data_IF_673891984288
#
_entry.id   IF_673891984288
#
_cell.length_a   1.000
_cell.length_b   1.000
_cell.length_c   1.000
_cell.angle_alpha   90.00
_cell.angle_beta   90.00
_cell.angle_gamma   90.00
#
_symmetry.space_group_name_H-M   'P 1'
#
loop_
_entity.id
_entity.type
_entity.pdbx_description
1 polymer ?
#
# COMPACT_ATOMS: atom_id res chain seq x y z
N UNK A 1 5.16 -19.21 -37.57
CA UNK A 1 6.72 -18.33 -37.26
C UNK A 1 6.45 -17.57 -36.74
N UNK A 2 6.49 -17.03 -35.66
CA UNK A 2 6.64 -16.05 -34.65
C UNK A 2 8.19 -15.75 -34.45
N UNK A 3 8.51 -14.58 -35.16
CA UNK A 3 9.75 -13.93 -35.01
C UNK A 3 10.12 -13.61 -33.20
N UNK A 4 10.77 -14.67 -33.11
CA UNK A 4 11.79 -14.69 -31.77
C UNK A 4 12.47 -12.97 -32.26
N UNK A 5 12.21 -12.21 -31.92
CA UNK A 5 12.75 -10.65 -32.00
C UNK A 5 13.83 -11.49 -30.50
N UNK A 6 14.86 -11.60 -31.01
CA UNK A 6 15.82 -11.53 -30.20
C UNK A 6 15.77 -10.72 -28.87
N UNK A 7 15.58 -10.98 -27.53
CA UNK A 7 15.52 -9.76 -26.33
C UNK A 7 16.63 -9.29 -26.34
N UNK A 8 16.16 -7.77 -26.90
CA UNK A 8 17.25 -7.09 -27.08
C UNK A 8 18.07 -6.00 -25.61
N UNK A 9 19.19 -6.74 -26.05
CA UNK A 9 20.20 -5.42 -25.05
C UNK A 9 20.00 -4.20 -25.06
N UNK A 10 19.23 -3.99 -26.27
CA UNK A 10 18.40 -2.37 -25.97
C UNK A 10 17.73 -1.99 -25.07
N UNK A 11 17.11 -3.16 -24.57
CA UNK A 11 15.82 -2.96 -22.88
C UNK A 11 16.70 -2.77 -21.74
N UNK A 12 17.67 -2.83 -22.21
CA UNK A 12 18.93 -2.94 -20.77
C UNK A 12 19.73 -1.47 -21.19
N UNK A 13 19.55 -0.61 -21.66
CA UNK A 13 19.97 0.48 -22.34
C UNK A 13 20.76 1.33 -21.17
N UNK A 14 19.75 1.75 -20.08
CA UNK A 14 19.50 2.54 -19.14
C UNK A 14 20.27 2.24 -17.61
N UNK A 15 21.65 2.98 -17.49
CA UNK A 15 22.10 2.88 -16.19
C UNK A 15 20.86 2.62 -14.92
N UNK A 16 19.85 3.23 -14.76
CA UNK A 16 19.02 2.90 -14.10
C UNK A 16 18.45 1.27 -14.04
N UNK A 17 18.19 1.17 -15.48
CA UNK A 17 17.64 -0.43 -15.76
C UNK A 17 18.16 -1.31 -15.37
N UNK A 18 19.70 -1.24 -15.29
CA UNK A 18 20.52 -2.15 -14.90
C UNK A 18 20.35 -2.18 -13.68
N UNK A 19 20.39 -1.05 -13.05
CA UNK A 19 20.33 -1.17 -11.64
C UNK A 19 19.49 -1.70 -11.07
N UNK A 20 18.59 -1.66 -11.67
CA UNK A 20 16.89 -1.94 -10.84
C UNK A 20 17.24 -3.58 -11.03
N UNK A 21 17.48 -3.52 -12.26
CA UNK A 21 17.54 -5.36 -12.50
C UNK A 21 18.42 -6.08 -11.63
N UNK A 22 19.34 -5.56 -11.06
CA UNK A 22 20.59 -5.89 -10.65
C UNK A 22 19.78 -6.32 -9.23
N UNK A 23 19.53 -5.52 -8.33
CA UNK A 23 18.64 -5.59 -7.14
C UNK A 23 17.33 -5.94 -7.10
N UNK A 24 16.95 -6.08 -8.12
CA UNK A 24 15.16 -7.01 -8.37
C UNK A 24 15.47 -8.83 -7.47
N UNK A 25 14.37 -8.93 -6.86
CA UNK A 25 13.97 -10.71 -6.18
C UNK A 25 14.23 -11.22 -7.32
N UNK A 26 14.35 -11.87 -8.08
CA UNK A 26 14.40 -13.32 -8.60
C UNK A 26 13.94 -14.64 -7.88
N UNK A 27 13.58 -15.56 -8.45
CA UNK A 27 12.73 -16.34 -8.11
C UNK A 27 13.43 -17.90 -8.68
N UNK A 28 14.22 -19.41 -8.25
CA UNK A 28 14.36 -19.75 -8.82
C UNK A 28 13.03 -20.88 -9.17
N UNK A 29 12.14 -20.60 -10.47
CA UNK A 29 11.54 -21.77 -10.88
C UNK A 29 11.74 -22.89 -10.84
N UNK A 30 12.93 -23.54 -11.07
CA UNK A 30 13.54 -24.92 -11.20
C UNK A 30 13.11 -25.72 -9.60
N UNK A 31 12.63 -25.00 -8.23
CA UNK A 31 12.47 -26.43 -7.50
C UNK A 31 10.25 -25.97 -7.35
N UNK A 32 9.99 -27.16 -6.29
CA UNK A 32 8.88 -27.00 -5.98
C UNK A 32 8.30 -25.64 -4.73
N UNK A 33 9.63 -25.66 -4.22
CA UNK A 33 9.68 -24.27 -3.29
C UNK A 33 10.38 -22.89 -3.61
N UNK A 34 9.49 -22.06 -4.32
CA UNK A 34 9.52 -20.44 -4.69
C UNK A 34 11.46 -20.02 -4.09
N UNK A 35 12.46 -20.27 -4.51
CA UNK A 35 13.35 -19.97 -3.27
C UNK A 35 14.03 -18.59 -3.91
N UNK A 36 13.93 -17.74 -3.17
CA UNK A 36 14.80 -16.17 -3.88
C UNK A 36 16.02 -16.64 -4.45
N UNK A 37 16.84 -15.76 -5.38
CA UNK A 37 18.11 -15.85 -5.84
C UNK A 37 18.61 -14.60 -4.94
N UNK A 38 19.88 -15.30 -4.32
CA UNK A 38 20.74 -14.58 -3.45
C UNK A 38 20.80 -13.08 -4.48
N UNK A 39 21.12 -11.60 -3.78
CA UNK A 39 21.16 -10.24 -4.37
C UNK A 39 22.55 -10.10 -3.60
N UNK A 40 23.51 -9.19 -4.26
CA UNK A 40 24.55 -8.52 -3.77
C UNK A 40 24.03 -7.25 -3.58
N UNK A 41 24.04 -7.06 -2.30
CA UNK A 41 24.07 -5.71 -1.76
C UNK A 41 25.20 -5.16 -1.36
N UNK A 42 26.24 -5.04 -1.57
CA UNK A 42 27.91 -4.53 -1.09
C UNK A 42 27.85 -3.24 -2.10
N UNK A 43 27.04 -2.89 -2.88
CA UNK A 43 26.96 -1.14 -3.41
C UNK A 43 26.45 -0.57 -2.58
N UNK A 44 25.06 -1.26 -2.14
CA UNK A 44 23.86 -0.31 -1.78
C UNK A 44 24.61 0.35 -0.13
N UNK A 45 24.54 1.65 -0.46
CA UNK A 45 24.75 2.27 0.97
C UNK A 45 23.48 2.53 1.85
N UNK A 46 24.34 1.93 3.30
CA UNK A 46 23.28 2.02 4.56
C UNK A 46 23.62 2.89 5.27
N UNK A 47 22.42 3.75 5.41
CA UNK A 47 22.62 5.41 6.59
C UNK A 47 22.74 4.72 7.26
N UNK A 48 22.24 3.61 8.35
CA UNK A 48 21.97 2.82 9.74
C UNK A 48 23.39 3.11 10.10
N UNK A 49 24.17 2.14 9.03
CA UNK A 49 25.73 1.62 9.89
C UNK A 49 26.44 2.82 9.36
N UNK A 50 26.04 4.02 8.77
CA UNK A 50 26.82 5.40 8.81
C UNK A 50 26.88 6.16 9.82
N UNK A 51 25.14 6.37 10.61
CA UNK A 51 25.01 6.54 11.71
C UNK A 51 25.48 5.70 12.72
N UNK A 52 25.62 4.49 12.85
CA UNK A 52 26.28 4.05 14.07
C UNK A 52 27.58 4.07 14.21
N UNK A 53 28.52 4.66 12.84
CA UNK A 53 30.24 4.78 12.27
C UNK A 53 30.54 6.13 12.97
N UNK A 54 29.19 7.15 12.48
CA UNK A 54 29.50 8.33 13.13
C UNK A 54 29.72 9.03 14.18
N UNK A 55 28.06 8.12 15.00
CA UNK A 55 28.15 8.27 16.68
C UNK A 55 29.32 7.84 17.35
N UNK A 56 30.11 6.75 16.55
CA UNK A 56 31.26 6.10 17.26
C UNK A 56 32.71 7.00 17.16
N UNK A 57 32.83 7.28 16.07
CA UNK A 57 34.33 8.05 15.56
C UNK A 57 34.17 9.30 15.01
N UNK A 58 32.81 9.51 14.64
CA UNK A 58 32.57 11.03 14.02
C UNK A 58 32.86 10.69 12.48
N UNK A 59 33.61 9.52 11.71
CA UNK A 59 33.51 9.48 10.39
C UNK A 59 32.68 9.32 9.55
N UNK A 60 33.25 10.07 8.07
CA UNK A 60 31.88 9.40 7.24
C UNK A 60 32.15 8.85 6.21
N UNK A 61 31.71 7.95 5.60
CA UNK A 61 32.16 7.45 4.15
C UNK A 61 32.70 8.70 3.06
N UNK A 62 33.60 8.17 2.13
CA UNK A 62 33.30 9.30 1.17
C UNK A 62 32.47 9.69 -0.18
N UNK A 63 32.06 10.79 -0.07
CA UNK A 63 30.82 11.24 -0.99
C UNK A 63 29.84 11.91 -0.14
N UNK A 64 29.39 11.22 1.62
CA UNK A 64 28.80 10.99 2.21
C UNK A 64 28.75 12.69 3.43
N UNK A 65 28.10 13.25 3.17
CA UNK A 65 28.45 14.55 3.92
C UNK A 65 27.45 15.00 5.36
N UNK A 66 27.40 15.30 6.41
CA UNK A 66 26.37 15.59 7.59
C UNK A 66 26.31 17.06 7.10
N UNK A 67 24.94 17.33 6.98
CA UNK A 67 24.05 18.66 7.30
C UNK A 67 23.87 19.18 8.54
N UNK A 68 24.43 20.35 8.93
CA UNK A 68 24.22 20.91 9.83
C UNK A 68 23.70 21.60 9.94
N UNK A 69 22.25 21.65 10.77
CA UNK A 69 20.84 22.31 11.21
C UNK A 69 20.03 22.28 12.43
N UNK A 70 19.17 23.33 12.99
CA UNK A 70 18.66 22.85 14.19
C UNK A 70 17.88 22.17 14.44
N UNK A 71 18.11 20.65 13.92
CA UNK A 71 17.60 19.71 13.90
C UNK A 71 18.14 18.49 14.92
N UNK A 72 17.71 17.60 15.65
CA UNK A 72 18.11 17.17 16.68
C UNK A 72 18.92 15.98 16.65
N UNK A 73 18.63 15.43 14.95
CA UNK A 73 19.13 13.92 14.67
C UNK A 73 20.31 14.63 13.37
N UNK A 74 21.14 13.38 13.57
CA UNK A 74 21.81 13.57 12.30
C UNK A 74 21.06 13.64 10.87
N UNK A 75 21.62 14.26 9.93
CA UNK A 75 21.15 14.61 8.64
C UNK A 75 21.84 14.16 7.93
N UNK A 76 22.10 13.20 6.91
CA UNK A 76 22.67 12.82 5.81
C UNK A 76 22.95 13.60 4.39
N UNK A 77 23.58 13.59 3.71
CA UNK A 77 23.50 13.98 2.50
C UNK A 77 24.69 13.41 1.44
N UNK A 78 24.27 13.60 0.27
CA UNK A 78 25.44 12.86 -1.16
C UNK A 78 26.05 13.90 -2.09
N UNK A 79 27.12 14.11 -1.70
CA UNK A 79 28.20 15.44 -2.65
C UNK A 79 27.50 15.09 -3.90
N UNK A 80 27.25 13.98 -4.81
CA UNK A 80 26.92 13.85 -5.88
C UNK A 80 25.14 14.21 -6.14
N UNK A 81 24.77 14.10 -5.20
CA UNK A 81 23.35 14.38 -5.18
C UNK A 81 22.90 15.69 -4.49
N UNK A 82 22.96 16.97 -4.82
CA UNK A 82 22.77 18.21 -4.01
C UNK A 82 21.06 17.74 -3.80
N UNK A 83 20.90 18.56 -2.77
CA UNK A 83 19.04 18.30 -2.40
C UNK A 83 18.66 17.27 -1.74
N UNK A 84 19.41 16.13 -1.89
CA UNK A 84 19.05 14.42 -1.29
C UNK A 84 19.66 14.90 0.26
N UNK A 85 18.52 14.31 1.11
CA UNK A 85 18.65 14.51 2.80
C UNK A 85 18.31 12.78 3.33
N UNK A 86 18.81 12.50 3.69
CA UNK A 86 18.39 10.88 4.66
C UNK A 86 18.84 11.06 6.41
N UNK A 87 17.04 10.62 6.94
CA UNK A 87 17.34 11.00 8.35
C UNK A 87 17.02 9.52 9.24
N UNK A 88 18.41 8.71 9.63
CA UNK A 88 18.04 7.21 9.86
C UNK A 88 17.49 7.50 11.16
N UNK A 89 16.91 6.02 11.01
CA UNK A 89 16.15 6.07 12.25
C UNK A 89 15.15 7.34 13.30
N UNK A 90 15.06 8.31 12.39
CA UNK A 90 14.26 9.40 13.07
C UNK A 90 13.08 9.16 13.59
N UNK A 91 12.29 7.88 13.70
CA UNK A 91 11.25 7.30 14.58
C UNK A 91 11.75 6.22 15.32
N UNK A 92 11.20 6.36 16.61
CA UNK A 92 10.96 5.43 17.58
C UNK A 92 10.19 4.13 16.95
N UNK A 93 10.82 2.80 18.26
CA UNK A 93 9.67 1.84 17.97
C UNK A 93 7.98 1.83 18.16
N UNK A 94 8.01 3.00 19.33
CA UNK A 94 6.88 3.22 19.55
C UNK A 94 6.02 4.04 18.49
N UNK A 95 6.36 4.97 17.82
CA UNK A 95 5.95 5.59 16.59
C UNK A 95 5.79 5.70 15.38
N UNK A 96 7.04 4.19 15.13
CA UNK A 96 6.90 3.60 14.01
C UNK A 96 5.11 2.82 14.20
N UNK A 97 5.53 1.52 15.58
CA UNK A 97 4.29 0.91 15.57
C UNK A 97 3.03 2.06 15.42
N UNK A 98 2.55 3.10 16.22
CA UNK A 98 1.81 3.84 15.68
C UNK A 98 1.35 4.42 14.34
N UNK A 99 2.54 4.47 13.57
CA UNK A 99 2.00 4.67 12.00
C UNK A 99 1.74 3.94 11.46
N UNK A 100 2.20 2.70 12.10
CA UNK A 100 2.31 1.40 10.94
C UNK A 100 0.55 0.98 11.54
N UNK A 101 0.27 1.25 12.82
CA UNK A 101 -1.35 0.95 12.75
C UNK A 101 -2.33 1.85 12.34
N UNK A 102 -2.29 3.03 12.08
CA UNK A 102 -2.59 3.78 11.58
C UNK A 102 -2.78 3.90 10.01
N UNK A 103 -1.61 3.62 9.34
CA UNK A 103 -1.40 3.38 7.73
C UNK A 103 -2.50 2.30 7.81
N UNK A 104 -2.50 1.23 8.26
CA UNK A 104 -3.25 0.19 8.02
C UNK A 104 -4.85 0.21 8.83
N UNK A 105 -5.03 0.90 10.11
CA UNK A 105 -6.36 0.59 10.04
C UNK A 105 -7.22 2.23 9.57
N UNK A 106 -6.91 3.43 9.74
CA UNK A 106 -7.51 4.65 10.05
C UNK A 106 -7.09 5.10 8.78
N UNK A 107 -5.59 5.14 7.58
CA UNK A 107 -5.50 6.11 6.66
C UNK A 107 -6.53 5.10 5.71
N UNK A 108 -6.66 3.93 5.15
CA UNK A 108 -7.27 3.31 4.37
C UNK A 108 -9.16 3.21 4.68
N UNK A 109 -9.25 4.42 5.47
CA UNK A 109 -10.67 4.52 5.62
C UNK A 109 -11.39 5.35 4.91
N UNK A 110 -12.93 5.59 4.31
CA UNK A 110 -13.29 6.98 3.59
C UNK A 110 -13.41 7.94 4.75
N UNK A 111 -12.88 8.72 4.18
CA UNK A 111 -13.32 9.28 2.91
C UNK A 111 -12.04 9.15 2.29
N UNK A 112 -10.85 8.42 2.51
CA UNK A 112 -9.36 8.36 1.74
C UNK A 112 -9.80 6.97 0.72
N UNK A 113 -9.29 7.44 0.06
CA UNK A 113 -9.34 6.57 -1.67
C UNK A 113 -7.66 5.88 -1.80
N UNK A 114 -8.42 5.00 -1.73
CA UNK A 114 -7.71 3.79 -1.92
C UNK A 114 -7.36 2.80 -3.58
N UNK A 115 -6.59 1.79 -4.27
CA UNK A 115 -6.58 1.37 -5.40
C UNK A 115 -7.62 0.47 -5.19
N UNK A 116 -8.47 -0.29 -4.21
CA UNK A 116 -9.80 -0.98 -4.45
C UNK A 116 -11.25 0.08 -4.95
N UNK A 117 -11.10 1.43 -4.20
CA UNK A 117 -12.10 2.23 -4.45
C UNK A 117 -12.66 1.93 -6.14
N UNK A 118 -11.39 2.03 -6.80
CA UNK A 118 -11.63 1.53 -8.55
C UNK A 118 -12.93 0.86 -8.81
N UNK A 119 -12.72 -0.09 -8.04
CA UNK A 119 -13.46 -1.51 -8.18
C UNK A 119 -14.56 -1.88 -7.75
N UNK A 120 -14.73 -1.43 -6.09
CA UNK A 120 -15.60 -1.71 -5.02
C UNK A 120 -16.09 -0.45 -4.82
N UNK A 121 -15.91 0.78 -4.83
CA UNK A 121 -16.19 1.68 -4.47
C UNK A 121 -15.86 2.04 -2.72
N UNK A 122 -16.30 2.70 -1.84
CA UNK A 122 -15.74 3.40 -0.54
C UNK A 122 -15.69 1.82 0.58
N UNK A 123 -15.16 1.23 0.27
CA UNK A 123 -14.69 0.23 1.62
C UNK A 123 -14.38 0.61 3.06
N UNK A 124 -15.07 0.44 3.79
CA UNK A 124 -15.02 0.14 5.41
C UNK A 124 -14.24 -0.51 5.85
N UNK A 125 -13.51 -0.75 7.03
CA UNK A 125 -12.73 -2.00 8.45
C UNK A 125 -12.10 -2.55 7.46
N UNK A 126 -11.50 -2.15 6.43
CA UNK A 126 -10.46 -3.53 5.51
C UNK A 126 -9.81 -4.39 6.39
N UNK A 127 -9.17 -3.57 7.26
CA UNK A 127 -8.65 -4.31 8.62
C UNK A 127 -8.87 -5.25 9.35
N UNK A 128 -10.29 -4.88 10.05
CA UNK A 128 -11.15 -5.92 10.83
C UNK A 128 -11.64 -7.18 9.89
N UNK A 129 -12.06 -6.96 8.41
CA UNK A 129 -12.18 -8.02 7.29
C UNK A 129 -11.26 -9.27 6.98
N UNK A 130 -9.65 -8.38 7.08
CA UNK A 130 -8.72 -9.39 6.76
C UNK A 130 -8.79 -9.83 7.94
N UNK A 131 -8.68 -9.74 9.31
CA UNK A 131 -8.62 -10.35 10.32
C UNK A 131 -9.39 -11.20 10.64
N UNK A 132 -10.52 -11.24 9.87
CA UNK A 132 -11.67 -12.19 9.86
C UNK A 132 -11.97 -13.15 8.61
N UNK A 133 -10.59 -13.41 7.79
CA UNK A 133 -10.54 -13.60 6.82
C UNK A 133 -11.70 -13.60 5.71
N UNK A 134 -12.15 -12.21 5.22
CA UNK A 134 -12.93 -11.70 4.49
C UNK A 134 -12.57 -11.37 3.29
N UNK A 135 -13.42 -11.74 2.35
CA UNK A 135 -12.82 -11.44 0.88
C UNK A 135 -14.04 -10.91 0.05
N UNK A 136 -12.86 -9.56 -0.85
CA UNK A 136 -13.91 -8.75 -1.73
C UNK A 136 -14.46 -9.76 -2.85
N UNK A 137 -15.75 -9.49 -2.83
CA UNK A 137 -16.53 -9.89 -4.02
C UNK A 137 -17.51 -9.16 -4.50
N UNK A 138 -17.29 -8.50 -6.04
CA UNK A 138 -18.07 -7.73 -6.76
C UNK A 138 -19.57 -8.98 -6.90
N UNK A 139 -20.38 -7.75 -6.47
CA UNK A 139 -21.82 -7.98 -6.82
C UNK A 139 -22.36 -7.42 -7.91
N UNK A 140 -22.65 -8.53 -9.12
CA UNK A 140 -23.14 -8.33 -10.00
C UNK A 140 -24.62 -7.41 -9.54
N UNK A 141 -24.68 -6.50 -10.22
CA UNK A 141 -26.14 -5.51 -10.48
C UNK A 141 -27.02 -6.66 -10.87
N UNK A 142 -28.02 -7.26 -10.23
CA UNK A 142 -28.92 -7.39 -10.80
C UNK A 142 -29.82 -6.48 -11.32
N UNK A 143 -30.29 -6.69 -12.75
CA UNK A 143 -31.55 -5.34 -12.78
C UNK A 143 -32.09 -5.26 -11.93
N UNK A 144 -32.42 -3.77 -12.03
CA UNK A 144 -33.47 -3.54 -11.11
C UNK A 144 -34.99 -3.83 -12.16
N UNK A 145 -35.79 -4.88 -10.52
CA UNK A 145 -36.80 -5.48 -11.17
C UNK A 145 -37.94 -4.54 -11.59
N UNK A 146 -37.54 -4.50 -13.08
CA UNK A 146 -38.92 -4.04 -13.79
C UNK A 146 -40.14 -4.07 -12.88
N UNK A 147 -41.29 -3.15 -12.89
CA UNK A 147 -42.36 -2.89 -12.08
C UNK A 147 -43.29 -4.27 -12.58
N UNK A 148 -43.52 -4.67 -11.30
CA UNK A 148 -44.71 -5.69 -11.12
C UNK A 148 -46.09 -5.44 -10.37
N UNK A 149 -46.76 -4.34 -10.34
CA UNK A 149 -47.45 -4.40 -9.85
C UNK A 149 -48.90 -5.52 -9.68
N UNK A 150 -48.54 -6.15 -8.79
CA UNK A 150 -49.90 -7.46 -8.42
C UNK A 150 -50.14 -7.09 -6.70
N UNK A 151 -50.88 -5.50 -6.50
CA UNK A 151 -51.71 -5.59 -5.16
C UNK A 151 -52.28 -6.74 -4.84
N UNK A 152 -52.33 -7.49 -3.71
CA UNK A 152 -53.56 -7.73 -3.10
C UNK A 152 -53.52 -8.04 -1.50
N UNK A 153 -54.00 -6.84 -0.73
CA UNK A 153 -53.99 -7.19 1.02
C UNK A 153 -54.17 -8.11 2.08
N UNK A 154 -53.78 -8.13 3.25
CA UNK A 154 -54.18 -7.95 4.11
C UNK A 154 -53.29 -7.81 5.64
N UNK A 155 -53.74 -7.08 6.62
CA UNK A 155 -53.49 -6.60 7.98
C UNK A 155 -52.63 -7.27 8.74
N UNK A 156 -51.72 -6.92 9.77
CA UNK A 156 -52.25 -5.91 10.79
C UNK A 156 -50.96 -5.58 11.45
N UNK A 157 -51.63 -4.58 12.19
CA UNK A 157 -51.08 -3.55 13.41
C UNK A 157 -49.78 -3.91 14.11
N UNK A 158 -49.12 -2.80 14.83
CA UNK A 158 -48.97 -1.74 14.93
C UNK A 158 -47.55 -1.33 15.90
N UNK A 159 -47.48 0.35 16.02
CA UNK A 159 -46.14 1.05 17.13
C UNK A 159 -45.04 0.47 16.83
N UNK A 160 -44.50 1.57 16.76
CA UNK A 160 -44.56 3.24 17.14
C UNK A 160 -43.25 3.72 17.20
N UNK A 161 -42.84 4.80 16.44
CA UNK A 161 -41.47 5.65 17.33
C UNK A 161 -40.97 5.86 15.69
N UNK A 162 -41.03 7.41 15.10
CA UNK A 162 -39.71 7.85 14.50
C UNK A 162 -38.72 8.45 14.79
N UNK A 163 -37.43 8.50 14.34
CA UNK A 163 -36.97 9.50 13.93
C UNK A 163 -36.51 9.58 12.77
N UNK A 164 -37.03 10.76 11.78
CA UNK A 164 -36.34 11.11 10.35
C UNK A 164 -35.11 11.12 9.98
N UNK A 165 -35.55 10.60 9.14
CA UNK A 165 -34.72 10.07 7.94
C UNK A 165 -34.15 11.41 7.02
N UNK A 166 -32.61 11.84 7.54
CA UNK A 166 -32.03 12.61 6.33
C UNK A 166 -31.69 12.00 5.18
N UNK A 167 -32.48 11.49 3.88
CA UNK A 167 -32.16 11.38 2.83
C UNK A 167 -31.48 12.25 2.16
N UNK A 168 -29.79 12.06 2.11
CA UNK A 168 -29.15 12.49 1.01
C UNK A 168 -28.69 11.50 0.38
N UNK A 169 -29.41 11.49 -0.82
CA UNK A 169 -29.58 11.05 -2.31
C UNK A 169 -28.40 11.41 -3.47
N UNK A 170 -27.45 10.79 -3.03
CA UNK A 170 -26.15 10.90 -4.18
C UNK A 170 -26.58 9.46 -5.09
N UNK A 171 -26.09 9.99 -6.31
CA UNK A 171 -26.74 8.99 -7.33
C UNK A 171 -25.09 8.33 -7.05
N UNK A 172 -25.67 6.86 -7.35
CA UNK A 172 -24.24 6.06 -7.15
C UNK A 172 -24.42 5.00 -6.08
N UNK A 173 -25.38 4.43 -5.12
CA UNK A 173 -25.37 3.86 -3.78
C UNK A 173 -24.74 2.71 -3.82
N UNK A 174 -23.41 2.27 -4.43
CA UNK A 174 -23.30 0.96 -4.40
C UNK A 174 -23.40 0.22 -2.75
N UNK A 175 -23.79 -0.48 -2.00
CA UNK A 175 -24.14 -0.75 -0.83
C UNK A 175 -23.44 -2.34 -0.83
N UNK A 176 -22.32 -2.29 0.00
CA UNK A 176 -22.25 -3.85 -0.31
C UNK A 176 -20.96 -4.48 1.07
N UNK A 177 -21.03 -5.59 1.14
CA UNK A 177 -20.75 -6.55 2.83
C UNK A 177 -19.74 -7.51 2.55
N UNK A 178 -19.05 -7.28 2.91
CA UNK A 178 -17.81 -8.21 3.49
C UNK A 178 -18.32 -10.13 3.92
N UNK A 179 -18.00 -10.82 3.20
CA UNK A 179 -18.60 -12.52 3.50
C UNK A 179 -17.10 -12.96 4.09
N UNK A 180 -18.00 -14.63 4.62
CA UNK A 180 -17.09 -15.16 5.01
C UNK A 180 -17.08 -16.61 4.15
N UNK A 181 -16.44 -17.14 3.15
CA UNK A 181 -15.86 -18.23 2.64
C UNK A 181 -15.11 -19.29 2.95
N UNK A 182 -15.96 -20.30 3.88
CA UNK A 182 -15.61 -20.71 4.46
C UNK A 182 -14.73 -22.39 3.32
#
# INVERSE_FOLDING_TARGET
MYRTDPVTEESERTAFRKAEKKYKIYYDNAKKKKIPRPVDLSEVIDFRSILESFKRSGDLPDGVFELKCDFNLPVFGLVSRPGFYFIPAALSVEEQCHWIRESLTTFPQPPNRTNHNAIYGPVQDLFLAAKEGKVLVEEDKLPENVDSEYQLPLCCASYGGAPLACNLTGPSGVTMSLSLTR
#
